data_IF_096601731644
#
_entry.id   IF_096601731644
#
_cell.length_a   1.000
_cell.length_b   1.000
_cell.length_c   1.000
_cell.angle_alpha   90.00
_cell.angle_beta   90.00
_cell.angle_gamma   90.00
#
_symmetry.space_group_name_H-M   'P 1'
#
loop_
_entity.id
_entity.type
_entity.pdbx_description
1 polymer ?
#
# COMPACT_ATOMS: atom_id res chain seq x y z
N UNK A 1 2.67 8.16 8.82
CA UNK A 1 2.41 9.48 8.21
C UNK A 1 1.65 10.26 9.46
N UNK A 2 2.45 11.30 10.18
CA UNK A 2 2.03 11.94 11.06
C UNK A 2 0.96 12.41 11.19
N UNK A 3 0.11 12.52 12.12
CA UNK A 3 -1.37 13.00 12.55
C UNK A 3 -1.25 13.52 13.47
N UNK A 4 -0.86 15.14 13.79
CA UNK A 4 -0.83 15.89 15.00
C UNK A 4 -2.24 16.52 14.85
N UNK A 5 -2.92 16.38 16.00
CA UNK A 5 -4.28 17.18 16.38
C UNK A 5 -4.44 18.55 15.90
N UNK A 6 -3.73 18.88 16.57
CA UNK A 6 -3.22 20.45 16.19
C UNK A 6 -3.01 20.68 14.39
N UNK A 7 -3.21 19.61 14.01
CA UNK A 7 -3.38 19.46 12.23
C UNK A 7 -4.61 19.08 11.68
N UNK A 8 -5.06 18.53 12.46
CA UNK A 8 -6.53 17.89 12.02
C UNK A 8 -7.77 18.84 12.40
N UNK A 9 -7.53 19.46 12.99
CA UNK A 9 -8.45 21.14 12.89
C UNK A 9 -8.13 21.76 12.05
N UNK A 10 -6.98 22.31 11.77
CA UNK A 10 -6.86 22.69 10.32
C UNK A 10 -6.67 22.16 9.09
N UNK A 11 -6.38 20.64 9.48
CA UNK A 11 -6.27 20.19 8.90
C UNK A 11 -7.07 18.46 7.51
N UNK A 12 -8.00 19.03 7.93
CA UNK A 12 -8.67 18.19 6.62
C UNK A 12 -8.33 19.09 5.02
N UNK A 13 -8.24 20.38 4.63
CA UNK A 13 -7.94 21.28 4.01
C UNK A 13 -6.37 21.13 4.08
N UNK A 14 -5.54 20.80 4.90
CA UNK A 14 -3.84 20.75 4.96
C UNK A 14 -3.67 19.41 4.35
N UNK A 15 -4.17 18.10 4.54
CA UNK A 15 -3.94 16.69 4.39
C UNK A 15 -4.37 16.60 2.84
N UNK A 16 -5.69 17.62 2.46
CA UNK A 16 -5.51 17.36 1.14
C UNK A 16 -5.03 18.37 -0.05
N UNK A 17 -4.57 19.27 0.77
CA UNK A 17 -3.31 19.83 -0.22
C UNK A 17 -1.67 19.26 0.01
N UNK A 18 -1.54 18.59 1.16
CA UNK A 18 -0.26 17.73 0.84
C UNK A 18 -0.19 16.57 -0.10
N UNK A 19 -1.60 15.71 -0.18
CA UNK A 19 -1.73 14.96 -0.56
C UNK A 19 -1.95 15.18 -2.46
N UNK A 20 -2.87 16.50 -2.63
CA UNK A 20 -2.90 16.48 -3.60
C UNK A 20 -1.29 16.95 -4.43
N UNK A 21 -0.03 17.48 -3.45
CA UNK A 21 1.00 17.88 -3.91
C UNK A 21 1.68 16.95 -4.15
N UNK A 22 1.56 15.64 -3.38
CA UNK A 22 2.09 14.28 -3.84
C UNK A 22 1.64 13.84 -5.07
N UNK A 23 -0.06 13.56 -5.18
CA UNK A 23 -0.18 13.45 -6.43
C UNK A 23 0.02 14.59 -7.76
N UNK A 24 0.11 15.50 -7.83
CA UNK A 24 0.77 16.52 -8.63
C UNK A 24 2.23 15.75 -8.95
N UNK A 25 3.18 15.84 -7.96
CA UNK A 25 4.15 15.38 -7.85
C UNK A 25 4.40 14.59 -8.49
N UNK A 26 3.59 12.94 -8.38
CA UNK A 26 3.46 12.03 -9.19
C UNK A 26 2.87 12.01 -10.57
N UNK A 27 2.27 12.98 -10.70
CA UNK A 27 1.37 13.29 -11.98
C UNK A 27 3.06 13.69 -12.77
N UNK A 28 3.51 14.25 -12.29
CA UNK A 28 4.85 15.01 -12.97
C UNK A 28 6.05 13.79 -13.23
N UNK A 29 5.86 12.80 -12.78
CA UNK A 29 6.63 11.80 -13.49
C UNK A 29 5.65 10.80 -14.55
N UNK A 30 5.85 11.51 -16.01
CA UNK A 30 4.91 10.47 -16.54
C UNK A 30 5.01 9.21 -16.71
N UNK A 31 6.12 9.02 -16.52
CA UNK A 31 6.30 7.62 -16.96
C UNK A 31 6.35 6.67 -16.13
N UNK A 32 6.25 6.70 -14.78
CA UNK A 32 5.10 5.91 -13.96
C UNK A 32 4.01 5.86 -14.54
N UNK A 33 3.00 6.75 -15.13
CA UNK A 33 1.57 6.53 -15.51
C UNK A 33 1.72 5.49 -16.84
N UNK A 34 3.15 5.65 -17.27
CA UNK A 34 3.26 5.36 -18.70
C UNK A 34 3.62 3.91 -18.54
N UNK A 35 4.13 3.67 -17.74
CA UNK A 35 4.74 2.46 -17.10
C UNK A 35 3.65 1.35 -16.64
N UNK A 36 2.81 2.20 -15.51
CA UNK A 36 1.31 1.69 -15.02
C UNK A 36 0.56 1.15 -16.26
N UNK A 37 -0.09 1.90 -17.25
CA UNK A 37 -0.32 2.05 -18.26
C UNK A 37 0.00 0.37 -19.15
N UNK A 38 1.43 0.51 -19.21
CA UNK A 38 1.82 -1.55 -19.74
C UNK A 38 1.31 -2.12 -19.11
N UNK A 39 1.38 -1.83 -17.52
CA UNK A 39 1.17 -3.20 -16.47
C UNK A 39 -0.11 -4.20 -16.78
N UNK A 40 -1.12 -2.41 -16.80
CA UNK A 40 -2.65 -2.83 -16.98
C UNK A 40 -2.71 -3.69 -18.17
N UNK A 41 -2.29 -3.52 -19.60
CA UNK A 41 -2.83 -4.62 -20.62
C UNK A 41 -1.87 -5.98 -19.98
N UNK A 42 -1.38 -5.95 -19.13
CA UNK A 42 -0.28 -7.47 -19.01
C UNK A 42 -1.01 -7.98 -17.79
N UNK A 43 -1.61 -7.88 -17.47
CA UNK A 43 -2.79 -7.95 -16.29
C UNK A 43 -4.09 -8.39 -16.36
N UNK A 44 -4.82 -9.32 -15.72
CA UNK A 44 -6.02 -9.53 -15.87
C UNK A 44 -7.14 -8.94 -14.23
N UNK A 45 -8.21 -8.37 -15.04
CA UNK A 45 -9.24 -8.00 -13.54
C UNK A 45 -9.02 -9.60 -12.97
N UNK A 46 -9.52 -10.55 -13.23
CA UNK A 46 -9.76 -11.46 -12.48
C UNK A 46 -8.34 -11.98 -11.48
N UNK A 47 -6.91 -11.86 -12.21
CA UNK A 47 -6.02 -12.16 -11.63
C UNK A 47 -5.99 -11.22 -10.25
N UNK A 48 -5.92 -9.64 -10.50
CA UNK A 48 -6.20 -8.65 -9.27
C UNK A 48 -7.05 -9.05 -8.24
N UNK A 49 -8.38 -9.60 -8.62
CA UNK A 49 -9.00 -10.17 -7.91
C UNK A 49 -9.15 -10.85 -6.93
N UNK A 50 -8.37 -11.62 -7.49
CA UNK A 50 -7.56 -13.12 -6.72
C UNK A 50 -6.56 -13.00 -5.97
N UNK A 51 -5.81 -11.70 -5.67
CA UNK A 51 -4.93 -11.04 -4.53
C UNK A 51 -5.38 -11.39 -3.74
N UNK A 52 -5.17 -11.92 -2.32
CA UNK A 52 -5.53 -11.95 -1.07
C UNK A 52 -5.84 -10.28 -0.53
N UNK A 53 -4.71 -9.36 -0.61
CA UNK A 53 -4.82 -8.49 0.42
C UNK A 53 -6.07 -7.74 -0.70
N UNK A 54 -6.31 -7.63 -1.93
CA UNK A 54 -7.44 -6.63 -3.06
C UNK A 54 -8.22 -7.80 -1.92
N UNK A 55 -8.97 -8.91 -1.99
CA UNK A 55 -9.91 -9.12 -1.28
C UNK A 55 -10.88 -8.81 0.15
N UNK A 56 -9.47 -8.67 0.65
CA UNK A 56 -9.65 -8.37 2.48
C UNK A 56 -9.91 -7.22 2.17
N UNK A 57 -9.42 -6.42 1.52
CA UNK A 57 -9.60 -4.61 1.24
C UNK A 57 -11.29 -4.47 0.78
N UNK A 58 -11.66 -5.21 -0.24
CA UNK A 58 -12.76 -4.86 -0.54
C UNK A 58 -13.72 -5.61 -0.17
N UNK A 59 -13.24 -6.82 1.06
CA UNK A 59 -14.69 -6.75 2.03
C UNK A 59 -14.62 -5.66 3.19
N UNK A 60 -13.36 -5.21 3.75
CA UNK A 60 -13.45 -4.02 4.62
C UNK A 60 -14.02 -2.58 4.10
N UNK A 61 -14.05 -2.75 2.81
CA UNK A 61 -14.79 -1.20 2.07
C UNK A 61 -16.27 -1.64 2.03
N UNK A 62 -16.93 -2.63 2.03
CA UNK A 62 -18.14 -3.14 1.53
C UNK A 62 -18.20 -2.69 -0.44
N UNK A 63 -17.20 -3.01 -0.98
CA UNK A 63 -17.18 -2.70 -2.46
C UNK A 63 -17.52 -4.17 -3.24
N UNK A 64 -18.34 -4.82 -2.62
CA UNK A 64 -18.99 -6.28 -3.00
C UNK A 64 -19.30 -6.27 -4.95
N UNK A 65 -19.95 -5.20 -4.83
CA UNK A 65 -20.48 -5.10 -6.45
C UNK A 65 -20.24 -4.08 -7.16
N UNK A 66 -19.49 -2.88 -6.36
CA UNK A 66 -19.12 -1.99 -7.55
C UNK A 66 -17.85 -1.19 -6.40
N UNK A 67 -16.95 -2.15 -7.45
CA UNK A 67 -15.32 -1.80 -7.23
C UNK A 67 -15.03 -0.84 -8.07
N UNK A 68 -14.53 0.69 -7.31
CA UNK A 68 -14.01 1.33 -8.13
C UNK A 68 -12.47 1.02 -9.06
N UNK A 69 -12.89 1.52 -10.38
CA UNK A 69 -11.71 0.93 -11.31
C UNK A 69 -10.19 1.21 -10.48
N UNK A 70 -9.96 2.54 -10.12
CA UNK A 70 -8.85 3.54 -9.79
C UNK A 70 -8.42 2.32 -8.31
N UNK A 71 -9.27 1.33 -7.50
CA UNK A 71 -9.10 0.90 -6.50
C UNK A 71 -8.56 -0.39 -6.75
N UNK A 72 -9.03 -1.00 -8.33
CA UNK A 72 -8.94 -2.08 -8.91
C UNK A 72 -7.42 -2.02 -9.22
N UNK A 73 -6.86 -1.10 -9.82
CA UNK A 73 -5.78 -0.84 -10.69
C UNK A 73 -4.42 -0.32 -9.68
N UNK A 74 -4.96 -0.33 -8.44
CA UNK A 74 -3.49 0.45 -7.61
C UNK A 74 -1.90 -0.51 -7.62
N UNK A 75 -2.36 -2.17 -7.56
CA UNK A 75 -1.05 -2.65 -7.83
C UNK A 75 -0.27 -2.18 -8.76
N UNK A 76 -0.86 -1.74 -9.79
CA UNK A 76 -0.04 -1.98 -10.96
C UNK A 76 0.79 -0.80 -11.02
N UNK A 77 -0.23 0.37 -10.32
CA UNK A 77 0.69 1.24 -9.98
C UNK A 77 1.27 1.36 -9.22
N UNK A 78 1.33 0.50 -7.94
CA UNK A 78 2.73 0.27 -6.99
C UNK A 78 3.60 -0.91 -7.53
N UNK A 79 3.31 -1.30 -8.63
CA UNK A 79 4.63 -2.18 -9.61
C UNK A 79 5.34 -1.37 -10.12
N UNK A 80 4.74 -0.21 -10.86
CA UNK A 80 5.34 0.75 -11.20
C UNK A 80 6.25 1.65 -10.16
N UNK A 81 6.17 1.93 -9.60
CA UNK A 81 7.14 2.98 -8.12
C UNK A 81 7.81 2.15 -7.91
N UNK A 82 8.03 0.82 -7.88
CA UNK A 82 9.38 -0.28 -7.68
C UNK A 82 9.96 -0.41 -8.56
N UNK A 83 9.33 -0.63 -9.48
CA UNK A 83 10.16 -1.12 -11.19
C UNK A 83 10.66 -0.25 -11.85
N UNK A 84 10.15 1.27 -12.01
CA UNK A 84 10.35 2.53 -12.60
C UNK A 84 11.96 2.95 -11.73
N UNK A 85 12.35 2.47 -10.61
CA UNK A 85 13.44 3.02 -10.24
C UNK A 85 14.80 1.94 -10.00
N UNK A 86 14.37 0.46 -11.01
CA UNK A 86 14.91 -0.55 -10.95
C UNK A 86 15.42 -1.43 -9.27
N UNK A 87 14.25 -0.92 -8.62
CA UNK A 87 14.51 -1.83 -7.26
C UNK A 87 14.93 -3.05 -7.09
N UNK A 88 15.82 -3.53 -6.78
CA UNK A 88 16.30 -5.04 -6.31
C UNK A 88 15.13 -5.50 -5.05
N UNK A 89 15.50 -4.67 -4.00
CA UNK A 89 14.64 -4.98 -2.75
C UNK A 89 14.28 -4.38 -2.06
N UNK A 90 12.92 -4.59 -1.56
CA UNK A 90 11.97 -4.01 -0.97
C UNK A 90 11.68 -4.36 0.16
N UNK A 91 12.26 -3.56 1.39
CA UNK A 91 11.69 -3.46 2.69
C UNK A 91 10.36 -3.14 2.79
N UNK A 92 9.38 -4.30 3.40
CA UNK A 92 8.23 -4.63 3.75
C UNK A 92 7.49 -5.23 4.88
N UNK A 93 6.41 -5.24 5.18
CA UNK A 93 5.35 -5.96 5.90
C UNK A 93 4.91 -7.03 4.81
N UNK A 94 4.76 -8.61 6.13
CA UNK A 94 4.33 -9.78 5.29
C UNK A 94 3.15 -9.69 4.41
N UNK A 95 2.54 -8.91 4.75
CA UNK A 95 0.61 -8.28 4.21
C UNK A 95 1.06 -7.30 2.84
N UNK A 96 2.12 -7.54 2.63
CA UNK A 96 2.79 -6.97 1.01
C UNK A 96 3.03 -7.66 -0.06
N UNK A 97 3.37 -8.82 0.79
CA UNK A 97 4.12 -10.05 -0.07
C UNK A 97 3.31 -10.59 -1.46
N UNK A 98 1.72 -10.53 -1.49
CA UNK A 98 0.92 -10.90 -2.12
C UNK A 98 0.76 -9.88 -3.49
N UNK A 99 0.97 -8.45 -2.86
CA UNK A 99 1.77 -7.29 -3.78
C UNK A 99 3.29 -7.69 -4.57
N UNK A 100 4.12 -7.78 -3.81
CA UNK A 100 5.48 -7.61 -4.69
C UNK A 100 4.94 -9.30 -5.68
N UNK A 101 4.70 -10.36 -5.27
CA UNK A 101 4.25 -11.41 -6.33
C UNK A 101 3.61 -10.67 -7.47
N UNK A 102 2.78 -9.93 -7.74
CA UNK A 102 2.26 -9.46 -8.29
C UNK A 102 3.34 -8.52 -9.48
N UNK A 103 3.85 -7.48 -8.63
CA UNK A 103 5.10 -7.17 -9.13
C UNK A 103 5.94 -7.89 -10.41
N UNK A 104 6.38 -9.07 -9.35
CA UNK A 104 7.28 -9.81 -10.25
C UNK A 104 6.78 -10.63 -11.38
N UNK A 105 5.18 -11.12 -11.07
CA UNK A 105 4.35 -11.57 -12.47
C UNK A 105 4.44 -10.38 -13.35
N UNK A 106 4.36 -9.13 -13.27
CA UNK A 106 4.56 -7.76 -14.14
C UNK A 106 5.63 -7.70 -14.64
N UNK A 107 6.35 -7.91 -14.06
CA UNK A 107 8.37 -7.64 -14.37
C UNK A 107 8.61 -8.77 -15.61
N UNK A 108 7.90 -10.07 -15.22
CA UNK A 108 8.56 -11.15 -16.32
C UNK A 108 7.64 -11.25 -17.81
N UNK A 109 6.30 -10.80 -17.20
CA UNK A 109 5.31 -11.00 -18.73
C UNK A 109 5.87 -9.41 -19.46
N UNK A 110 6.41 -8.64 -19.20
CA UNK A 110 6.86 -7.00 -19.31
C UNK A 110 8.08 -7.56 -20.31
N UNK A 111 9.25 -8.37 -19.27
CA UNK A 111 10.62 -8.70 -19.89
C UNK A 111 10.30 -9.25 -21.27
N UNK A 112 9.40 -10.33 -21.16
CA UNK A 112 8.81 -11.53 -22.23
C UNK A 112 8.02 -10.83 -23.45
N UNK A 113 7.45 -9.96 -22.98
CA UNK A 113 6.69 -9.11 -24.15
C UNK A 113 7.63 -8.24 -25.04
N UNK A 114 7.71 -7.25 -24.11
CA UNK A 114 8.92 -6.20 -24.74
C UNK A 114 10.53 -6.51 -24.97
N UNK A 115 10.67 -6.17 -23.84
CA UNK A 115 12.90 -6.10 -23.57
C UNK A 115 13.07 -6.58 -22.04
N UNK A 116 13.64 -7.49 -22.05
CA UNK A 116 14.75 -7.91 -20.68
C UNK A 116 15.16 -6.53 -20.30
N UNK A 117 14.30 -5.48 -19.82
CA UNK A 117 15.22 -4.14 -18.89
C UNK A 117 14.32 -3.74 -17.52
N UNK A 118 13.77 -4.96 -17.11
CA UNK A 118 13.14 -4.41 -15.54
C UNK A 118 13.62 -5.68 -14.59
N UNK A 119 14.12 -5.41 -13.43
CA UNK A 119 14.56 -6.23 -12.49
C UNK A 119 13.24 -6.89 -11.66
N UNK A 120 13.20 -7.95 -11.26
CA UNK A 120 12.57 -8.64 -10.39
C UNK A 120 12.89 -8.00 -9.18
N UNK A 121 11.48 -7.57 -8.11
CA UNK A 121 12.10 -7.21 -6.85
C UNK A 121 12.29 -8.20 -5.74
N UNK A 122 12.89 -8.33 -4.63
CA UNK A 122 12.78 -8.99 -3.43
C UNK A 122 12.05 -8.71 -2.57
N UNK A 123 11.45 -8.77 -1.45
CA UNK A 123 10.83 -8.69 -0.99
C UNK A 123 12.01 -8.96 0.66
N UNK A 124 12.23 -7.57 1.52
CA UNK A 124 13.02 -7.68 2.92
C UNK A 124 12.21 -7.72 3.90
N UNK A 125 11.49 -9.09 4.45
CA UNK A 125 11.08 -9.22 5.34
C UNK A 125 11.64 -8.93 7.10
N UNK A 126 10.81 -8.17 7.88
CA UNK A 126 12.07 -8.26 9.28
C UNK A 126 12.66 -9.68 9.85
N UNK A 127 13.19 -9.59 10.50
CA UNK A 127 14.00 -11.38 10.89
C UNK A 127 13.18 -11.81 12.24
N UNK A 128 12.91 -10.37 12.64
CA UNK A 128 11.80 -10.34 14.17
C UNK A 128 10.67 -10.73 13.73
N UNK A 129 9.69 -12.30 14.21
CA UNK A 129 8.18 -12.66 13.91
C UNK A 129 7.57 -11.27 13.95
N UNK A 130 7.70 -11.03 15.42
CA UNK A 130 6.44 -10.16 15.54
C UNK A 130 6.61 -8.42 15.19
N UNK A 131 7.38 -8.63 14.20
CA UNK A 131 7.54 -7.40 13.22
C UNK A 131 7.32 -7.28 12.35
N UNK A 132 6.79 -8.29 11.60
CA UNK A 132 6.40 -8.56 10.30
C UNK A 132 5.11 -8.62 9.82
N UNK A 133 4.41 -8.36 11.69
CA UNK A 133 2.61 -7.99 11.36
C UNK A 133 2.60 -7.66 12.88
N UNK A 134 2.48 -6.22 12.90
CA UNK A 134 2.05 -5.51 14.11
C UNK A 134 0.93 -5.84 14.30
N UNK A 135 0.32 -6.32 15.62
CA UNK A 135 -0.72 -6.37 16.45
C UNK A 135 -1.37 -5.07 16.90
N UNK A 136 -2.82 -5.24 16.67
CA UNK A 136 -2.87 -3.86 17.57
C UNK A 136 -3.58 -3.72 18.88
N UNK A 137 -3.56 -2.49 19.49
CA UNK A 137 -3.65 -2.24 20.72
C UNK A 137 -5.00 -3.04 21.41
N UNK A 138 -5.48 -3.75 20.64
CA UNK A 138 -6.47 -4.57 20.92
C UNK A 138 -6.18 -6.13 21.09
N UNK A 139 -4.76 -6.58 20.62
CA UNK A 139 -4.31 -7.48 20.66
C UNK A 139 -5.08 -8.87 19.77
N UNK A 140 -6.19 -8.08 18.68
CA UNK A 140 -6.47 -9.24 17.87
C UNK A 140 -6.33 -9.44 16.61
N UNK A 141 -6.59 -7.71 16.45
CA UNK A 141 -6.02 -7.81 14.44
C UNK A 141 -5.03 -7.07 14.59
N UNK A 142 -5.17 -6.90 12.75
CA UNK A 142 -3.65 -5.83 12.50
C UNK A 142 -3.79 -5.16 12.99
N UNK A 143 -2.73 -4.15 13.47
CA UNK A 143 -3.19 -2.81 13.77
C UNK A 143 -3.45 -2.01 12.43
N UNK A 144 -4.03 -0.84 12.62
CA UNK A 144 -4.95 -0.53 11.72
C UNK A 144 -5.63 0.91 12.08
N UNK A 145 -5.71 2.11 10.66
CA UNK A 145 -6.50 3.59 11.63
C UNK A 145 -7.72 3.59 11.37
N UNK A 146 -8.03 2.80 10.15
CA UNK A 146 -9.43 2.38 10.32
C UNK A 146 -10.03 1.71 11.66
N UNK A 147 -9.41 0.45 12.09
CA UNK A 147 -10.09 -0.10 13.08
C UNK A 147 -10.19 0.79 14.58
N UNK A 148 -9.03 1.76 14.71
CA UNK A 148 -8.99 2.21 15.53
C UNK A 148 -8.13 1.92 16.98
N UNK A 149 -7.56 0.76 16.02
CA UNK A 149 -6.87 -0.03 16.89
C UNK A 149 -4.95 0.29 17.10
N UNK A 150 -4.93 1.56 17.20
CA UNK A 150 -3.49 1.69 16.82
C UNK A 150 -2.94 3.16 17.35
N UNK A 151 -1.41 3.51 18.24
CA UNK A 151 -1.62 4.72 18.74
C UNK A 151 -1.07 5.48 17.86
N UNK A 152 -1.85 6.73 18.04
CA UNK A 152 -1.62 7.79 17.01
C UNK A 152 -0.57 8.76 17.92
N UNK A 153 0.40 9.22 16.92
CA UNK A 153 0.95 10.26 17.02
C UNK A 153 0.78 12.08 17.80
N UNK A 154 -0.68 11.71 17.94
CA UNK A 154 -1.86 12.93 18.32
C UNK A 154 -2.28 12.26 19.49
N UNK A 155 -2.14 11.12 20.33
CA UNK A 155 -2.75 10.39 21.14
C UNK A 155 -1.76 11.53 22.24
N UNK A 156 -2.72 11.94 23.49
CA UNK A 156 -2.21 12.37 25.06
C UNK A 156 -1.44 11.29 25.69
N UNK A 157 -0.38 11.25 26.77
CA UNK A 157 0.41 10.28 27.96
C UNK A 157 -0.93 9.51 28.60
N UNK A 158 -2.07 9.94 28.90
CA UNK A 158 -3.47 9.04 29.07
C UNK A 158 -3.99 8.40 28.18
N UNK A 159 -4.51 8.64 26.95
CA UNK A 159 -4.40 7.45 26.31
C UNK A 159 -3.65 6.43 25.43
N UNK A 160 -1.95 7.06 26.02
CA UNK A 160 -0.92 5.92 24.79
C UNK A 160 -1.07 5.16 26.20
N UNK A 161 -0.86 5.23 27.26
CA UNK A 161 -0.86 4.10 28.75
C UNK A 161 -1.89 3.46 29.06
N UNK A 162 -3.17 4.43 28.37
CA UNK A 162 -5.03 3.44 28.45
C UNK A 162 -5.06 2.29 27.02
N UNK A 163 -4.41 2.88 25.83
CA UNK A 163 -3.65 1.95 24.92
C UNK A 163 -2.96 0.74 25.22
N UNK A 164 -1.89 1.27 25.50
CA UNK A 164 -0.83 0.13 26.25
C UNK A 164 -1.39 -1.05 27.04
N UNK A 165 -1.85 -0.60 27.82
CA UNK A 165 -2.71 -1.40 29.06
C UNK A 165 -3.26 -2.35 28.89
N UNK A 166 -4.24 -2.35 27.72
CA UNK A 166 -5.20 -3.22 26.78
C UNK A 166 -4.20 -4.13 26.18
N UNK A 167 -3.02 -4.26 25.71
CA UNK A 167 -2.13 -4.75 24.64
C UNK A 167 -1.54 -6.27 25.61
#
# INVERSE_FOLDING_TARGET
VCCDPRLVKAGAARKVKERAKLDLLMAMLPELVELSSYYLNLVSVARLERNPTIKDEIRQRGFERDIPAGFLTYPAAQAADITAFKATTVPAGEDQEPMLEVTRELVRRFNQTYAPVLVEPEILLPEIACCRRLPGTDGKEKMSKSLGNCIYMSDDEKTVWKKVKKM
#
